data_IF_860429166205
#
_entry.id   IF_860429166205
#
_cell.length_a   1.000
_cell.length_b   1.000
_cell.length_c   1.000
_cell.angle_alpha   90.00
_cell.angle_beta   90.00
_cell.angle_gamma   90.00
#
_symmetry.space_group_name_H-M   'P 1'
#
loop_
_entity.id
_entity.type
_entity.pdbx_description
1 polymer ?
#
# COMPACT_ATOMS: atom_id res chain seq x y z
N UNK A 1 -2.09 -28.68 -3.64
CA UNK A 1 -2.10 -28.47 -2.05
C UNK A 1 -3.00 -27.11 -2.54
N UNK A 2 -4.40 -27.19 -2.02
CA UNK A 2 -5.17 -25.88 -1.86
C UNK A 2 -4.63 -24.88 -1.39
N UNK A 3 -3.92 -23.93 -1.43
CA UNK A 3 -3.85 -22.84 -0.86
C UNK A 3 -5.15 -22.76 -0.34
N UNK A 4 -6.09 -22.47 1.28
CA UNK A 4 -6.42 -21.19 1.49
C UNK A 4 -5.42 -19.95 0.92
N UNK A 5 -6.27 -19.39 -0.13
CA UNK A 5 -5.75 -18.63 -0.37
C UNK A 5 -7.09 -17.52 -0.14
N UNK A 6 -6.75 -17.38 1.56
CA UNK A 6 -8.11 -15.89 1.97
C UNK A 6 -7.98 -15.26 1.12
N UNK A 7 -9.14 -15.31 0.04
CA UNK A 7 -9.34 -13.11 -0.56
C UNK A 7 -8.97 -12.16 0.35
N UNK A 8 -7.99 -11.72 1.07
CA UNK A 8 -7.69 -10.89 1.43
C UNK A 8 -8.61 -9.34 1.08
N UNK A 9 -8.80 -8.57 2.39
CA UNK A 9 -9.39 -7.41 1.89
C UNK A 9 -8.79 -6.33 0.99
N UNK A 10 -8.93 -5.76 -0.50
CA UNK A 10 -8.31 -4.68 -1.09
C UNK A 10 -9.60 -3.79 -1.38
N UNK A 11 -8.90 -2.49 -1.07
CA UNK A 11 -10.03 -1.18 -1.50
C UNK A 11 -8.76 -0.64 -2.64
N UNK A 12 -9.79 -0.34 -3.97
CA UNK A 12 -8.60 -0.05 -5.31
C UNK A 12 -9.41 1.16 -5.29
N UNK A 13 -10.17 1.86 -5.43
CA UNK A 13 -11.23 3.22 -5.29
C UNK A 13 -12.60 3.20 -4.52
N UNK A 14 -13.54 4.58 -4.36
CA UNK A 14 -14.59 4.77 -4.24
C UNK A 14 -15.48 4.10 -5.39
N UNK A 15 -14.80 4.40 -6.68
CA UNK A 15 -15.94 4.12 -7.81
C UNK A 15 -15.83 2.34 -8.29
N UNK A 16 -14.95 1.83 -6.89
CA UNK A 16 -14.59 0.13 -7.03
C UNK A 16 -15.78 -1.15 -6.66
N UNK A 17 -16.67 -1.58 -7.28
CA UNK A 17 -17.44 -2.37 -7.29
C UNK A 17 -17.43 -3.34 -6.27
N UNK A 18 -15.89 -3.25 -5.77
CA UNK A 18 -15.69 -5.02 -5.68
C UNK A 18 -16.15 -5.39 -4.07
N UNK A 19 -16.53 -4.14 -3.24
CA UNK A 19 -16.80 -4.13 -1.70
C UNK A 19 -17.61 -5.27 -1.60
N UNK A 20 -18.69 -5.33 -2.29
CA UNK A 20 -19.40 -6.84 -2.14
C UNK A 20 -18.87 -7.80 -1.81
N UNK A 21 -17.85 -8.73 -2.62
CA UNK A 21 -17.44 -9.65 -2.40
C UNK A 21 -16.47 -9.74 -1.06
N UNK A 22 -16.23 -8.72 -0.62
CA UNK A 22 -15.33 -8.82 0.75
C UNK A 22 -16.16 -8.17 2.04
N UNK A 23 -17.29 -8.06 1.83
CA UNK A 23 -18.37 -7.52 3.09
C UNK A 23 -17.94 -8.90 4.03
N UNK A 24 -18.08 -9.73 3.90
CA UNK A 24 -18.05 -11.47 5.10
C UNK A 24 -16.44 -11.18 5.50
N UNK A 25 -15.81 -10.87 4.39
CA UNK A 25 -14.47 -10.50 5.05
C UNK A 25 -14.26 -9.74 6.27
N UNK A 26 -14.83 -8.79 5.41
CA UNK A 26 -14.71 -7.05 6.22
C UNK A 26 -14.77 -7.30 8.02
N UNK A 27 -16.43 -7.83 8.05
CA UNK A 27 -17.16 -8.41 8.78
C UNK A 27 -16.14 -9.47 10.15
N UNK A 28 -15.64 -10.67 9.18
CA UNK A 28 -14.33 -11.62 9.86
C UNK A 28 -13.39 -11.38 10.92
N UNK A 29 -12.84 -10.18 9.94
CA UNK A 29 -11.73 -9.42 10.56
C UNK A 29 -11.83 -8.38 11.67
N UNK A 30 -13.09 -7.98 11.68
CA UNK A 30 -13.78 -7.02 12.54
C UNK A 30 -14.20 -7.49 13.87
N UNK A 31 -14.89 -8.27 13.94
CA UNK A 31 -15.40 -9.46 15.07
C UNK A 31 -14.02 -10.27 15.58
N UNK A 32 -13.27 -10.24 14.92
CA UNK A 32 -12.06 -11.01 15.20
C UNK A 32 -11.00 -10.33 15.46
N UNK A 33 -11.17 -8.96 15.80
CA UNK A 33 -9.74 -8.06 15.65
C UNK A 33 -9.75 -7.88 16.95
N UNK A 34 -8.04 -8.02 17.65
CA UNK A 34 -7.34 -7.72 19.18
C UNK A 34 -6.57 -7.15 18.89
N UNK A 35 -6.77 -5.41 19.60
CA UNK A 35 -5.69 -4.24 19.57
C UNK A 35 -4.28 -5.14 20.09
N UNK A 36 -4.33 -5.70 20.63
CA UNK A 36 -2.54 -6.32 22.20
C UNK A 36 -2.12 -7.33 21.09
N UNK A 37 -3.01 -7.92 20.02
CA UNK A 37 -2.33 -8.94 19.50
C UNK A 37 -0.94 -8.51 18.70
N UNK A 38 -0.17 -9.29 18.94
CA UNK A 38 0.76 -9.21 17.67
C UNK A 38 1.10 -9.65 16.90
N UNK A 39 1.08 -8.97 15.86
CA UNK A 39 0.83 -9.28 14.17
C UNK A 39 2.46 -9.68 13.85
N UNK A 40 2.52 -10.47 13.35
CA UNK A 40 3.57 -10.49 12.20
C UNK A 40 3.77 -10.72 11.10
N UNK A 41 2.15 -10.77 10.15
CA UNK A 41 1.98 -10.72 9.22
C UNK A 41 2.13 -9.57 8.25
N UNK A 42 2.68 -8.72 7.37
CA UNK A 42 2.29 -7.71 6.91
C UNK A 42 1.25 -7.51 5.90
N UNK A 43 0.90 -8.18 5.47
CA UNK A 43 -0.26 -9.20 4.53
C UNK A 43 -1.67 -8.55 5.57
N UNK A 44 -1.19 -8.95 6.72
CA UNK A 44 -2.75 -8.67 7.81
C UNK A 44 -2.86 -6.96 7.75
N UNK A 45 -1.49 -6.45 8.23
CA UNK A 45 -1.23 -4.95 8.34
C UNK A 45 -2.09 -4.44 7.14
N UNK A 46 -1.54 -4.60 6.29
CA UNK A 46 -2.28 -4.15 4.93
C UNK A 46 -3.40 -4.61 4.57
N UNK A 47 -4.22 -5.78 4.66
CA UNK A 47 -5.86 -5.74 5.34
C UNK A 47 -6.41 -5.30 5.65
N UNK A 48 -5.72 -4.71 7.31
CA UNK A 48 -6.21 -3.45 8.04
C UNK A 48 -6.19 -2.34 7.46
N UNK A 49 -5.30 -1.81 6.77
CA UNK A 49 -5.10 -0.70 5.94
C UNK A 49 -6.12 -0.49 5.00
N UNK A 50 -6.68 -1.83 3.82
CA UNK A 50 -7.47 -1.70 3.01
C UNK A 50 -9.08 -1.76 3.77
N UNK A 51 -9.23 -2.66 4.62
CA UNK A 51 -10.54 -1.87 5.72
C UNK A 51 -10.94 -0.70 5.88
N UNK A 52 -10.12 -0.12 6.47
CA UNK A 52 -9.82 0.95 7.29
C UNK A 52 -10.26 2.51 5.82
N UNK A 53 -9.54 1.94 5.11
CA UNK A 53 -9.92 2.84 3.86
C UNK A 53 -11.64 2.78 3.48
N UNK A 54 -12.48 1.81 3.36
CA UNK A 54 -13.66 1.22 2.60
C UNK A 54 -14.39 2.67 4.49
N UNK A 55 -13.98 2.30 5.56
CA UNK A 55 -15.18 2.63 6.69
C UNK A 55 -14.90 4.54 6.50
N UNK A 56 -12.80 4.85 5.92
CA UNK A 56 -12.74 6.37 5.53
C UNK A 56 -13.99 6.94 4.36
N UNK A 57 -14.25 5.82 3.90
CA UNK A 57 -15.00 6.27 2.41
C UNK A 57 -16.64 6.16 2.65
N UNK A 58 -17.04 5.82 3.95
CA UNK A 58 -18.30 5.13 4.06
C UNK A 58 -18.33 4.44 3.27
N UNK A 59 -17.87 3.61 2.72
CA UNK A 59 -18.54 2.03 2.21
C UNK A 59 -19.11 1.51 3.07
N UNK A 60 -20.22 1.05 3.06
CA UNK A 60 -20.88 -0.21 3.93
C UNK A 60 -21.75 -0.65 3.26
N UNK A 61 -22.01 -1.84 3.78
CA UNK A 61 -23.02 -2.90 3.35
C UNK A 61 -24.58 -1.95 3.66
N UNK A 62 -25.34 -2.26 2.36
CA UNK A 62 -26.65 -2.16 2.46
C UNK A 62 -27.54 -2.99 3.49
N UNK A 63 -26.98 -4.28 4.03
CA UNK A 63 -27.07 -5.34 5.15
C UNK A 63 -27.00 -4.17 6.38
N UNK A 64 -26.17 -3.70 6.69
CA UNK A 64 -25.37 -3.30 7.90
C UNK A 64 -26.92 -2.11 8.82
N UNK A 65 -27.12 -2.67 9.99
CA UNK A 65 -28.10 -1.55 10.78
C UNK A 65 -27.27 -0.65 11.16
N UNK A 66 -27.80 0.67 11.44
CA UNK A 66 -26.74 1.89 12.00
C UNK A 66 -25.94 1.44 13.08
N UNK A 67 -26.29 0.23 14.09
CA UNK A 67 -26.05 -0.06 15.19
C UNK A 67 -24.49 -0.91 14.79
N UNK A 68 -24.80 -2.25 14.03
CA UNK A 68 -23.43 -2.22 13.05
C UNK A 68 -22.34 -1.72 12.81
N UNK A 69 -22.56 -0.65 12.32
CA UNK A 69 -22.05 0.62 11.43
C UNK A 69 -20.82 0.99 12.46
N UNK A 70 -21.52 1.87 13.78
CA UNK A 70 -21.23 2.38 14.44
C UNK A 70 -20.08 1.53 15.25
N UNK A 71 -20.67 0.46 15.83
CA UNK A 71 -19.63 -0.86 16.54
C UNK A 71 -18.45 -1.00 15.65
N UNK A 72 -18.58 -1.56 14.31
CA UNK A 72 -17.56 -1.69 13.70
C UNK A 72 -16.97 -0.54 12.94
N UNK A 73 -17.35 1.08 13.12
CA UNK A 73 -16.48 1.86 13.25
C UNK A 73 -15.03 1.84 14.30
N UNK A 74 -15.67 2.00 15.41
CA UNK A 74 -15.11 2.10 16.94
C UNK A 74 -14.25 0.74 17.22
N UNK A 75 -14.41 -0.60 16.42
CA UNK A 75 -12.94 -1.33 16.20
C UNK A 75 -11.96 -0.82 15.09
N UNK A 76 -12.41 -0.38 14.19
CA UNK A 76 -11.83 0.20 12.78
C UNK A 76 -11.05 1.46 13.11
N UNK A 77 -11.50 2.23 14.03
CA UNK A 77 -10.90 3.65 14.61
C UNK A 77 -9.31 2.95 15.40
N UNK A 78 -9.34 1.91 16.25
CA UNK A 78 -7.79 1.33 16.16
C UNK A 78 -6.31 0.78 15.61
N UNK A 79 -7.27 0.68 14.42
CA UNK A 79 -6.60 0.27 13.33
C UNK A 79 -5.32 1.22 13.39
N UNK A 80 -5.37 2.59 12.86
CA UNK A 80 -4.35 3.03 12.66
C UNK A 80 -2.87 2.80 13.87
N UNK A 81 -3.45 2.85 14.58
CA UNK A 81 -2.83 2.67 15.99
C UNK A 81 -1.48 1.23 15.72
N UNK A 82 -2.08 0.16 15.48
CA UNK A 82 -1.84 -0.94 15.10
C UNK A 82 -0.43 -1.14 14.08
N UNK A 83 -0.96 -0.46 12.64
CA UNK A 83 -0.46 -0.05 11.66
C UNK A 83 0.56 0.45 11.78
N UNK A 84 0.44 1.82 12.67
CA UNK A 84 1.50 2.84 12.67
C UNK A 84 2.61 2.27 13.86
N UNK A 85 2.35 1.41 15.21
CA UNK A 85 3.36 0.13 15.81
C UNK A 85 3.78 -0.30 14.60
N UNK A 86 3.78 -1.22 13.93
CA UNK A 86 3.68 -2.07 12.92
C UNK A 86 5.40 -1.49 12.14
N UNK A 87 4.82 -0.53 11.38
CA UNK A 87 5.25 0.72 10.52
C UNK A 87 6.77 0.97 11.32
N UNK A 88 6.35 1.28 12.81
CA UNK A 88 7.48 1.92 13.13
C UNK A 88 8.29 1.17 14.12
N UNK A 89 7.86 -0.05 13.87
CA UNK A 89 8.98 -1.23 14.53
C UNK A 89 9.53 -2.32 13.58
N UNK A 90 9.18 -1.81 11.72
CA UNK A 90 9.84 -2.48 11.02
C UNK A 90 11.37 -2.38 11.21
N UNK A 91 11.90 -3.53 10.89
CA UNK A 91 13.39 -4.02 11.20
C UNK A 91 13.99 -3.42 9.61
N UNK A 92 14.81 -2.31 9.24
CA UNK A 92 15.01 -2.40 8.25
C UNK A 92 15.86 -2.89 7.66
N UNK A 93 17.26 -3.70 8.59
CA UNK A 93 17.75 -5.02 7.61
C UNK A 93 16.51 -5.92 6.83
N UNK A 94 15.59 -6.18 7.23
CA UNK A 94 14.82 -7.25 6.82
C UNK A 94 14.18 -6.57 5.78
N UNK A 95 14.08 -5.39 5.44
CA UNK A 95 12.73 -4.60 4.83
C UNK A 95 12.94 -5.21 3.52
N UNK A 96 13.63 -6.01 2.55
CA UNK A 96 14.21 -6.10 1.40
C UNK A 96 13.21 -7.79 1.50
N UNK A 97 13.47 -8.49 2.23
CA UNK A 97 13.05 -9.98 2.70
C UNK A 97 11.12 -9.66 3.06
N UNK A 98 10.91 -8.63 4.05
CA UNK A 98 9.68 -8.12 4.33
C UNK A 98 8.64 -7.89 2.94
N UNK A 99 8.75 -7.08 2.24
CA UNK A 99 8.57 -6.60 0.70
C UNK A 99 8.38 -7.64 -0.37
N UNK A 100 9.39 -8.86 -0.29
CA UNK A 100 9.20 -10.06 -0.85
C UNK A 100 8.40 -10.89 -0.68
N UNK A 101 7.59 -10.75 0.62
CA UNK A 101 6.41 -11.30 1.23
C UNK A 101 4.97 -10.95 1.07
N UNK A 102 5.38 -9.54 0.98
CA UNK A 102 4.17 -8.90 0.14
C UNK A 102 2.74 -9.20 -1.11
N UNK A 103 2.14 -9.29 -1.05
CA UNK A 103 1.11 -10.16 -1.63
C UNK A 103 1.18 -8.84 -2.85
N UNK A 104 0.62 -9.22 -4.08
CA UNK A 104 1.51 -8.57 -5.61
C UNK A 104 -0.02 -6.97 -5.40
N UNK A 105 -1.10 -7.43 -5.02
CA UNK A 105 -1.97 -6.26 -4.86
C UNK A 105 -1.48 -4.91 -3.82
N UNK A 106 -1.23 -5.26 -2.70
CA UNK A 106 -0.64 -4.64 -1.60
C UNK A 106 0.64 -4.12 -1.91
N UNK A 107 1.20 -3.93 -2.42
CA UNK A 107 2.76 -3.31 -2.71
C UNK A 107 2.42 -2.00 -2.78
N UNK A 108 1.66 -1.27 -3.67
CA UNK A 108 1.46 0.06 -3.77
C UNK A 108 1.20 0.67 -2.48
N UNK A 109 -0.01 0.29 -1.50
CA UNK A 109 -0.37 0.39 -0.12
C UNK A 109 1.11 0.32 0.81
N UNK A 110 1.93 -0.59 0.28
CA UNK A 110 3.02 -0.97 1.46
C UNK A 110 4.09 0.64 0.79
N UNK A 111 3.66 1.03 0.09
CA UNK A 111 5.13 2.23 -0.53
C UNK A 111 4.54 3.32 0.40
N UNK A 112 3.17 3.68 0.24
CA UNK A 112 2.19 4.79 0.92
C UNK A 112 2.21 4.95 2.37
N UNK A 113 2.19 3.44 2.58
CA UNK A 113 2.51 2.94 4.29
C UNK A 113 3.55 3.47 4.52
N UNK A 114 5.11 3.67 4.02
CA UNK A 114 6.25 3.61 4.34
C UNK A 114 6.49 5.38 4.37
N UNK A 115 5.68 5.53 2.89
CA UNK A 115 6.21 7.03 2.78
C UNK A 115 4.86 7.98 4.21
N UNK A 116 3.63 7.44 4.63
CA UNK A 116 3.46 8.15 5.57
C UNK A 116 3.65 7.92 6.95
N UNK A 117 4.05 6.82 7.48
CA UNK A 117 4.83 6.75 8.74
C UNK A 117 6.24 6.84 8.47
N UNK A 118 6.99 7.78 7.28
CA UNK A 118 8.21 8.26 7.24
C UNK A 118 9.09 7.25 7.42
N UNK A 119 8.79 5.64 7.18
CA UNK A 119 10.18 4.74 7.59
C UNK A 119 10.91 4.76 6.38
N UNK A 120 11.00 5.67 5.55
CA UNK A 120 11.56 6.00 4.13
C UNK A 120 13.30 6.89 4.52
N UNK A 121 13.04 7.68 5.31
CA UNK A 121 13.78 8.16 6.28
C UNK A 121 15.22 7.62 6.78
N UNK A 122 14.51 6.76 7.26
CA UNK A 122 15.49 5.56 8.24
C UNK A 122 16.12 4.53 6.96
N UNK A 123 15.68 4.18 5.75
CA UNK A 123 16.30 3.51 4.79
C UNK A 123 17.52 3.68 4.17
N UNK A 124 18.47 3.38 4.04
CA UNK A 124 19.82 3.24 3.61
C UNK A 124 19.75 3.16 2.20
N UNK A 125 20.51 4.08 1.54
CA UNK A 125 20.39 3.66 -0.07
C UNK A 125 20.72 2.45 -0.98
N UNK A 126 21.88 1.71 0.06
CA UNK A 126 21.77 0.22 -0.29
C UNK A 126 20.68 -0.78 0.02
N UNK A 127 20.42 -1.07 1.17
CA UNK A 127 18.69 -1.20 1.01
C UNK A 127 18.14 -0.95 0.36
N UNK A 128 17.77 -0.09 -0.39
CA UNK A 128 16.60 0.63 -1.66
C UNK A 128 16.96 0.23 -2.60
N UNK A 129 18.26 -0.10 -3.34
CA UNK A 129 18.67 -0.24 -4.42
C UNK A 129 18.58 -1.85 -4.41
N UNK A 130 18.91 -2.77 -3.60
CA UNK A 130 18.44 -4.30 -3.32
C UNK A 130 17.25 -4.36 -3.00
N UNK A 131 16.43 -3.25 -2.89
CA UNK A 131 14.61 -3.76 -3.18
C UNK A 131 14.47 -3.41 -4.65
N UNK A 132 15.02 -2.34 -5.20
CA UNK A 132 14.89 -1.68 -6.95
C UNK A 132 15.36 -3.11 -7.43
N UNK A 133 16.20 -4.07 -7.45
CA UNK A 133 16.71 -4.69 -8.29
C UNK A 133 15.88 -5.69 -7.90
N UNK A 134 14.39 -6.15 -7.13
CA UNK A 134 13.62 -7.50 -6.90
C UNK A 134 12.91 -7.65 -7.62
N UNK A 135 12.46 -9.16 -8.19
CA UNK A 135 11.85 -8.77 -9.76
C UNK A 135 9.99 -8.61 -9.14
N UNK A 136 9.96 -8.24 -7.77
CA UNK A 136 8.27 -8.06 -7.31
C UNK A 136 8.36 -6.50 -7.50
N UNK A 137 9.80 -5.59 -7.33
CA UNK A 137 9.94 -4.08 -7.96
C UNK A 137 8.89 -3.75 -8.80
N UNK A 138 8.03 -2.70 -8.57
CA UNK A 138 6.91 -2.34 -9.82
C UNK A 138 7.49 -0.35 -9.62
N UNK A 139 7.71 0.06 -10.62
CA UNK A 139 8.53 1.89 -10.69
C UNK A 139 6.79 2.48 -10.14
N UNK A 140 6.03 2.28 -11.36
CA UNK A 140 4.52 3.19 -10.25
C UNK A 140 3.99 3.09 -9.11
N UNK A 141 4.14 1.91 -8.88
CA UNK A 141 4.02 2.23 -7.22
C UNK A 141 5.24 2.95 -6.35
N UNK A 142 6.51 3.42 -6.85
CA UNK A 142 7.05 4.36 -5.90
C UNK A 142 6.93 5.46 -6.85
N UNK A 143 6.49 6.03 -8.18
CA UNK A 143 6.24 7.12 -8.35
C UNK A 143 5.17 7.79 -7.94
N UNK A 144 4.20 7.06 -7.32
CA UNK A 144 2.71 7.68 -6.60
C UNK A 144 3.18 8.02 -5.76
N UNK A 145 4.55 7.97 -4.69
CA UNK A 145 5.32 8.27 -3.66
C UNK A 145 5.88 9.28 -3.22
N UNK A 146 5.66 10.97 -3.35
CA UNK A 146 6.62 11.84 -3.90
C UNK A 146 7.86 11.92 -3.13
N UNK A 147 7.58 12.05 -1.62
CA UNK A 147 8.86 12.10 -0.86
C UNK A 147 9.98 10.56 -0.79
N UNK A 148 9.36 9.46 -1.26
CA UNK A 148 10.39 8.00 -1.40
C UNK A 148 10.74 8.70 -2.70
N UNK A 149 10.42 9.10 -3.60
CA UNK A 149 10.84 9.37 -5.20
C UNK A 149 11.59 10.73 -4.66
N UNK A 150 11.71 11.41 -4.22
CA UNK A 150 12.47 12.70 -4.19
C UNK A 150 13.89 12.33 -3.01
N UNK A 151 13.63 11.43 -2.18
CA UNK A 151 15.00 10.79 -0.87
C UNK A 151 15.66 9.94 -2.14
N UNK A 152 14.97 9.17 -2.77
CA UNK A 152 15.91 8.20 -3.96
C UNK A 152 16.19 8.34 -5.54
N UNK A 153 16.15 9.98 -5.85
CA UNK A 153 15.98 10.66 -6.93
C UNK A 153 17.26 9.69 -7.87
N UNK A 154 18.43 9.73 -7.75
CA UNK A 154 19.53 9.09 -8.14
C UNK A 154 19.11 7.96 -8.29
N UNK A 155 18.89 6.54 -7.53
CA UNK A 155 18.94 5.56 -8.15
C UNK A 155 17.38 5.27 -8.59
N UNK A 156 16.99 6.14 -8.82
CA UNK A 156 15.23 5.85 -9.67
C UNK A 156 15.80 6.39 -10.45
N UNK A 157 16.32 7.22 -11.23
CA UNK A 157 16.80 7.76 -12.31
C UNK A 157 18.11 6.66 -12.85
N UNK A 158 19.41 6.32 -12.54
CA UNK A 158 19.80 5.21 -12.78
C UNK A 158 18.64 3.73 -13.11
N UNK A 159 17.83 3.57 -12.27
CA UNK A 159 16.97 2.23 -12.82
C UNK A 159 16.26 2.46 -14.02
N UNK A 160 16.12 3.97 -13.84
CA UNK A 160 14.98 4.10 -15.14
C UNK A 160 15.95 4.10 -16.17
N UNK A 161 16.89 4.94 -16.81
CA UNK A 161 17.65 4.98 -17.88
C UNK A 161 18.04 3.64 -17.97
N UNK A 162 18.42 2.85 -17.22
CA UNK A 162 18.67 1.10 -17.54
C UNK A 162 18.09 0.42 -17.76
N UNK A 163 16.60 0.91 -18.01
CA UNK A 163 15.54 0.14 -18.27
C UNK A 163 14.56 0.79 -19.18
N UNK A 164 14.35 -0.15 -20.19
CA UNK A 164 14.13 0.76 -21.45
C UNK A 164 12.29 0.85 -21.57
N UNK A 165 11.58 -0.09 -21.04
CA UNK A 165 9.91 -0.08 -20.64
C UNK A 165 10.12 0.90 -19.53
N UNK A 166 10.47 1.77 -18.57
CA UNK A 166 10.42 2.95 -18.07
C UNK A 166 9.97 4.09 -18.66
N UNK A 167 10.42 4.48 -20.32
CA UNK A 167 9.86 5.31 -21.11
C UNK A 167 8.48 5.05 -21.42
N UNK A 168 8.41 4.08 -21.50
CA UNK A 168 6.67 4.21 -21.23
C UNK A 168 5.56 4.40 -20.64
N UNK A 169 6.16 4.21 -19.54
CA UNK A 169 6.08 5.03 -18.16
C UNK A 169 5.64 6.33 -18.47
N UNK A 170 7.04 7.25 -19.24
CA UNK A 170 6.56 8.69 -18.74
C UNK A 170 6.25 8.99 -20.33
N UNK A 171 6.26 7.93 -21.31
CA UNK A 171 5.09 8.22 -22.23
C UNK A 171 3.69 8.29 -21.69
N UNK A 172 2.84 7.53 -21.33
CA UNK A 172 1.48 7.41 -20.84
C UNK A 172 1.67 8.51 -19.67
N UNK A 173 2.46 8.87 -18.93
CA UNK A 173 2.04 9.77 -18.01
C UNK A 173 2.05 11.35 -18.90
N UNK A 174 2.97 11.84 -19.84
CA UNK A 174 3.36 12.77 -20.56
C UNK A 174 2.06 12.87 -21.77
N UNK A 175 1.55 11.87 -22.18
CA UNK A 175 1.14 12.10 -23.90
C UNK A 175 -0.30 11.32 -23.47
N UNK A 176 -0.75 10.98 -22.64
CA UNK A 176 -2.02 10.84 -22.08
C UNK A 176 -3.04 11.48 -21.04
N UNK A 177 -4.35 12.16 -21.90
CA UNK A 177 -5.18 13.02 -20.88
C UNK A 177 -5.13 12.48 -20.02
N UNK A 178 -5.15 12.79 -18.50
CA UNK A 178 -4.89 12.09 -17.29
C UNK A 178 -6.53 12.62 -17.18
N UNK A 179 -7.22 11.76 -16.61
CA UNK A 179 -8.84 11.73 -16.27
C UNK A 179 -8.36 12.48 -15.00
N UNK A 180 -9.39 13.33 -14.00
CA UNK A 180 -8.76 13.77 -12.45
C UNK A 180 -9.17 12.79 -11.52
N UNK A 181 -9.09 11.54 -11.79
CA UNK A 181 -9.13 10.54 -10.76
C UNK A 181 -7.88 9.69 -10.82
N UNK A 182 -6.74 9.70 -11.57
CA UNK A 182 -5.78 9.15 -11.61
C UNK A 182 -4.60 10.07 -10.55
N UNK A 183 -4.23 8.85 -9.79
CA UNK A 183 -3.10 9.13 -8.90
C UNK A 183 -1.79 9.87 -9.56
N UNK A 184 -1.19 11.49 -8.95
CA UNK A 184 -0.35 12.13 -9.58
C UNK A 184 1.23 10.75 -9.59
N UNK A 185 1.66 10.89 -10.57
CA UNK A 185 3.26 9.64 -10.43
C UNK A 185 3.93 11.17 -10.37
N UNK A 186 5.18 11.31 -9.71
CA UNK A 186 6.19 11.74 -9.33
C UNK A 186 7.75 11.23 -10.09
N UNK A 187 8.40 12.42 -10.92
CA UNK A 187 9.35 11.46 -11.33
C UNK A 187 10.87 12.43 -10.71
N UNK A 188 12.04 11.68 -10.78
CA UNK A 188 13.25 12.21 -10.66
C UNK A 188 13.39 13.63 -10.75
N UNK A 189 13.54 14.74 -10.26
CA UNK A 189 14.40 15.85 -10.59
C UNK A 189 15.20 16.20 -11.87
N UNK A 190 15.88 15.05 -11.60
CA UNK A 190 17.25 15.07 -12.68
C UNK A 190 16.31 14.32 -13.99
N UNK A 191 15.13 13.82 -14.53
CA UNK A 191 14.39 13.96 -15.49
C UNK A 191 13.73 14.61 -15.52
N UNK A 192 13.25 15.83 -14.76
CA UNK A 192 12.20 16.66 -15.24
C UNK A 192 12.81 18.27 -15.90
N UNK A 193 13.59 18.44 -17.21
CA UNK A 193 14.31 19.43 -17.59
C UNK A 193 13.58 19.17 -18.97
#
# INVERSE_FOLDING_TARGET
MESNDILRVKYYSINDMSVGFYLKRIEDVISNFAAEENRTDINEIMELYNIQQFFQNRIYSKYWTRQQINDYSRIVEKFPKVIGKSFFEIEINMLKSIFETINYTYRNDFWKLIEKYKVYEKIPVEVFKDIILSKHFILGDILECKKIVKKFSKEITVYMVANPFCAEILLNYYLVVHDRNIEPLYFPAELSE
#
